data_IF_170486760173
#
_entry.id   IF_170486760173
#
_cell.length_a   1.000
_cell.length_b   1.000
_cell.length_c   1.000
_cell.angle_alpha   90.00
_cell.angle_beta   90.00
_cell.angle_gamma   90.00
#
_symmetry.space_group_name_H-M   'P 1'
#
loop_
_entity.id
_entity.type
_entity.pdbx_description
1 polymer ?
#
# COMPACT_ATOMS: atom_id res chain seq x y z
N UNK A 1 -13.62 -1.36 30.71
CA UNK A 1 -14.23 -0.23 31.58
C UNK A 1 -13.39 1.24 31.02
N UNK A 2 -13.60 1.99 30.38
CA UNK A 2 -12.99 3.21 29.47
C UNK A 2 -13.50 4.46 29.67
N UNK A 3 -13.69 4.97 31.27
CA UNK A 3 -14.59 6.12 31.25
C UNK A 3 -14.30 6.69 31.56
N UNK A 4 -12.66 7.53 32.00
CA UNK A 4 -11.80 8.74 31.79
C UNK A 4 -11.05 8.90 30.97
N UNK A 5 -10.67 8.06 30.01
CA UNK A 5 -9.85 8.78 28.95
C UNK A 5 -9.78 9.81 27.88
N UNK A 6 -8.89 10.43 27.78
CA UNK A 6 -8.81 11.89 27.03
C UNK A 6 -9.69 11.53 25.52
N UNK A 7 -10.48 12.09 25.22
CA UNK A 7 -10.78 11.78 23.31
C UNK A 7 -10.50 13.37 22.76
N UNK A 8 -9.61 12.81 21.80
CA UNK A 8 -8.83 13.39 21.14
C UNK A 8 -9.94 13.45 20.01
N UNK A 9 -10.36 15.00 19.15
CA UNK A 9 -11.38 15.39 18.51
C UNK A 9 -10.84 16.08 16.38
N UNK A 10 -10.86 15.27 15.84
CA UNK A 10 -10.64 16.67 14.74
C UNK A 10 -11.58 15.72 13.63
N UNK A 11 -11.33 17.01 12.54
CA UNK A 11 -12.71 16.94 11.55
C UNK A 11 -12.56 15.32 10.88
N UNK A 12 -10.95 15.30 10.31
CA UNK A 12 -10.55 14.38 9.36
C UNK A 12 -9.47 13.53 10.12
N UNK A 13 -9.57 12.04 10.48
CA UNK A 13 -8.51 11.18 10.53
C UNK A 13 -8.38 10.33 9.60
N UNK A 14 -6.71 9.96 9.09
CA UNK A 14 -6.64 9.07 8.71
C UNK A 14 -5.64 7.63 8.91
N UNK A 15 -6.18 6.86 8.72
CA UNK A 15 -5.64 5.65 9.40
C UNK A 15 -4.18 5.68 7.96
N UNK A 16 -3.28 4.95 8.75
CA UNK A 16 -2.07 4.83 7.92
C UNK A 16 -1.23 6.08 7.06
N UNK A 17 0.30 5.80 7.03
CA UNK A 17 1.34 6.81 6.52
C UNK A 17 1.76 5.93 5.61
N UNK A 18 1.25 5.38 4.70
CA UNK A 18 1.63 4.64 3.51
C UNK A 18 1.26 5.75 2.31
N UNK A 19 1.92 5.42 1.21
CA UNK A 19 1.67 5.95 0.19
C UNK A 19 0.36 6.80 0.03
N UNK A 20 -0.80 6.24 -0.02
CA UNK A 20 -2.09 6.35 -0.16
C UNK A 20 -2.40 7.31 1.06
N UNK A 21 -2.40 7.17 2.25
CA UNK A 21 -2.98 7.87 3.35
C UNK A 21 -1.83 9.18 2.83
N UNK A 22 -0.60 9.28 2.82
CA UNK A 22 0.42 10.51 2.76
C UNK A 22 -0.46 11.19 1.35
N UNK A 23 -0.92 10.63 0.47
CA UNK A 23 -1.56 11.35 -0.70
C UNK A 23 -2.41 12.52 -0.31
N UNK A 24 -3.31 11.75 0.68
CA UNK A 24 -4.45 12.17 1.03
C UNK A 24 -4.57 13.63 1.99
N UNK A 25 -3.41 13.04 3.22
CA UNK A 25 -2.80 14.03 3.57
C UNK A 25 -2.32 15.09 3.08
N UNK A 26 -1.32 14.95 2.52
CA UNK A 26 -0.80 16.35 1.38
C UNK A 26 -1.94 16.81 0.94
N UNK A 27 -2.99 16.63 0.46
CA UNK A 27 -4.33 17.57 0.26
C UNK A 27 -5.05 18.25 1.23
N UNK A 28 -4.97 17.69 2.45
CA UNK A 28 -5.50 17.77 3.96
C UNK A 28 -4.26 19.31 4.54
N UNK A 29 -3.53 18.81 4.27
CA UNK A 29 -2.43 19.97 4.39
C UNK A 29 -2.98 21.01 3.99
N UNK A 30 -3.60 21.37 2.69
CA UNK A 30 -3.39 22.56 1.91
C UNK A 30 -3.05 22.77 0.60
N UNK A 31 -2.44 21.35 0.29
CA UNK A 31 -1.79 21.18 -1.11
C UNK A 31 -2.59 21.27 -2.05
N UNK A 32 -3.29 22.26 -2.69
CA UNK A 32 -4.33 21.83 -3.54
C UNK A 32 -3.82 22.16 -5.10
N UNK A 33 -4.34 21.07 -5.61
CA UNK A 33 -3.97 21.24 -7.12
C UNK A 33 -4.55 22.15 -7.48
N UNK A 34 -3.89 22.44 -8.73
CA UNK A 34 -4.01 23.66 -10.14
C UNK A 34 -3.83 22.73 -11.65
N UNK A 35 -3.73 23.76 -12.32
CA UNK A 35 -3.46 23.12 -14.00
C UNK A 35 -3.01 24.22 -14.67
N UNK A 36 -1.60 24.37 -15.42
CA UNK A 36 -1.26 25.54 -16.06
C UNK A 36 -0.99 24.34 -17.53
N UNK A 37 -1.12 25.33 -18.50
CA UNK A 37 -0.61 24.66 -20.19
C UNK A 37 -1.11 23.61 -20.44
N UNK A 38 -2.44 23.21 -19.93
CA UNK A 38 -3.00 22.02 -20.31
C UNK A 38 -4.23 22.06 -21.45
N UNK A 39 -4.20 23.06 -22.39
CA UNK A 39 -5.53 23.41 -23.48
C UNK A 39 -4.83 22.36 -24.37
N UNK A 40 -3.31 22.00 -24.82
CA UNK A 40 -3.73 21.00 -25.99
C UNK A 40 -3.96 19.16 -25.58
N UNK A 41 -3.94 19.05 -24.14
CA UNK A 41 -5.14 17.96 -23.71
C UNK A 41 -6.46 18.08 -24.31
N UNK A 42 -7.14 18.79 -24.31
CA UNK A 42 -8.71 18.38 -24.08
C UNK A 42 -9.10 19.07 -25.34
N UNK A 43 -10.38 18.85 -25.79
CA UNK A 43 -11.18 19.97 -26.61
C UNK A 43 -11.60 21.25 -25.97
N UNK A 44 -12.17 21.89 -26.80
CA UNK A 44 -12.65 23.49 -26.83
C UNK A 44 -13.70 23.48 -25.88
N UNK A 45 -14.73 22.39 -25.39
CA UNK A 45 -15.24 22.68 -24.79
C UNK A 45 -14.62 21.79 -22.97
N UNK A 46 -14.58 21.19 -23.11
CA UNK A 46 -13.70 20.86 -21.94
C UNK A 46 -12.00 22.23 -21.26
N UNK A 47 -11.95 22.32 -22.31
CA UNK A 47 -10.94 23.84 -22.26
C UNK A 47 -12.07 25.25 -21.27
N UNK A 48 -12.71 25.42 -22.41
CA UNK A 48 -14.33 25.84 -21.67
C UNK A 48 -14.07 25.31 -20.05
N UNK A 49 -14.46 24.39 -19.57
CA UNK A 49 -14.60 23.80 -18.42
C UNK A 49 -13.46 24.22 -17.40
N UNK A 50 -12.11 23.54 -17.60
CA UNK A 50 -11.53 23.44 -16.85
C UNK A 50 -11.04 25.13 -16.44
N UNK A 51 -11.16 26.08 -17.57
CA UNK A 51 -10.72 27.29 -17.20
C UNK A 51 -11.45 27.41 -15.93
N UNK A 52 -12.75 27.74 -15.76
CA UNK A 52 -13.21 28.07 -14.35
C UNK A 52 -12.74 27.16 -13.11
N UNK A 53 -11.68 25.95 -13.30
CA UNK A 53 -11.21 25.19 -12.14
C UNK A 53 -9.61 25.29 -12.12
N UNK A 54 -9.00 26.02 -13.08
CA UNK A 54 -7.70 25.77 -13.44
C UNK A 54 -6.90 25.66 -12.25
N UNK A 55 -7.21 27.03 -11.76
CA UNK A 55 -6.64 27.68 -10.23
C UNK A 55 -7.02 27.00 -9.31
N UNK A 56 -7.50 26.17 -9.15
CA UNK A 56 -8.04 24.85 -7.71
C UNK A 56 -9.07 23.82 -8.25
N UNK A 57 -8.39 22.69 -8.68
CA UNK A 57 -8.95 21.59 -8.92
C UNK A 57 -10.44 20.94 -7.85
N UNK A 58 -9.86 20.99 -6.72
CA UNK A 58 -11.05 20.94 -5.64
C UNK A 58 -12.02 21.09 -6.27
N UNK A 59 -12.39 23.10 -6.50
CA UNK A 59 -13.75 22.86 -6.67
C UNK A 59 -14.61 22.58 -8.00
N UNK A 60 -13.76 21.80 -8.98
CA UNK A 60 -14.45 21.05 -10.00
C UNK A 60 -15.32 19.54 -9.74
N UNK A 61 -16.41 19.56 -10.36
CA UNK A 61 -17.46 18.36 -9.60
C UNK A 61 -16.61 17.79 -10.02
N UNK A 62 -16.57 16.31 -9.62
CA UNK A 62 -15.76 15.16 -10.89
C UNK A 62 -17.23 14.30 -11.83
N UNK A 63 -18.22 14.89 -11.05
CA UNK A 63 -19.73 14.34 -12.22
C UNK A 63 -19.55 15.08 -13.52
N UNK A 64 -19.41 16.58 -13.65
CA UNK A 64 -19.03 17.30 -14.93
C UNK A 64 -17.95 16.38 -15.75
N UNK A 65 -16.77 15.71 -15.12
CA UNK A 65 -15.62 14.94 -15.98
C UNK A 65 -16.51 13.55 -16.70
N UNK A 66 -17.27 13.06 -15.73
CA UNK A 66 -17.91 11.65 -16.11
C UNK A 66 -19.06 11.92 -17.03
N UNK A 67 -19.45 13.04 -17.09
CA UNK A 67 -20.68 13.37 -18.17
C UNK A 67 -20.06 13.99 -19.79
N UNK A 68 -18.69 14.14 -19.35
CA UNK A 68 -18.15 13.97 -20.62
C UNK A 68 -17.16 13.47 -20.87
N UNK A 69 -17.48 12.02 -20.31
CA UNK A 69 -16.87 10.87 -20.49
C UNK A 69 -15.49 10.15 -20.09
N UNK A 70 -14.80 11.04 -19.06
CA UNK A 70 -13.95 11.21 -19.03
C UNK A 70 -13.60 10.68 -17.31
N UNK A 71 -13.18 9.81 -16.88
CA UNK A 71 -12.71 8.96 -15.69
C UNK A 71 -12.10 9.75 -14.97
N UNK A 72 -12.81 10.21 -13.62
CA UNK A 72 -11.88 11.37 -12.58
C UNK A 72 -10.40 10.99 -12.39
N UNK A 73 -10.44 9.49 -11.65
CA UNK A 73 -9.05 8.81 -11.58
C UNK A 73 -8.05 9.20 -12.68
N UNK A 74 -8.52 8.34 -13.88
CA UNK A 74 -7.28 8.97 -15.17
C UNK A 74 -7.42 10.63 -15.27
N UNK A 75 -8.38 11.19 -15.38
CA UNK A 75 -8.22 12.69 -15.32
C UNK A 75 -7.01 12.75 -14.30
N UNK A 76 -7.23 12.67 -13.54
CA UNK A 76 -6.24 13.45 -12.63
C UNK A 76 -4.46 12.89 -12.69
N UNK A 77 -4.52 11.34 -13.05
CA UNK A 77 -3.21 10.72 -13.21
C UNK A 77 -3.14 11.28 -14.80
N UNK A 78 -3.26 11.79 -15.75
CA UNK A 78 -3.08 12.30 -16.67
C UNK A 78 -2.45 13.77 -16.97
N UNK A 79 -3.14 14.16 -15.61
CA UNK A 79 -2.86 15.87 -15.56
C UNK A 79 -0.60 15.53 -14.72
N UNK A 80 -1.07 14.23 -14.02
CA UNK A 80 0.54 14.35 -13.23
C UNK A 80 1.59 13.29 -14.36
N UNK A 81 1.31 12.72 -15.53
CA UNK A 81 1.63 11.91 -16.71
C UNK A 81 1.27 12.13 -17.93
N UNK A 82 1.35 13.36 -18.33
CA UNK A 82 0.50 13.83 -19.51
C UNK A 82 0.94 12.76 -20.69
N UNK A 83 2.20 12.66 -20.93
CA UNK A 83 2.64 12.25 -21.67
C UNK A 83 3.63 10.57 -21.23
N UNK A 84 3.37 9.48 -22.20
CA UNK A 84 3.58 8.38 -22.10
C UNK A 84 5.58 8.50 -21.77
N UNK A 85 6.11 8.22 -20.18
CA UNK A 85 7.71 8.14 -20.44
C UNK A 85 7.88 9.46 -20.01
N UNK A 86 7.19 10.29 -19.95
CA UNK A 86 7.77 11.75 -19.45
C UNK A 86 8.02 11.68 -18.42
N UNK A 87 9.10 11.15 -17.30
CA UNK A 87 9.56 11.04 -16.00
C UNK A 87 10.36 13.03 -15.64
N UNK A 88 10.34 14.19 -16.97
CA UNK A 88 10.80 15.08 -15.94
C UNK A 88 9.25 16.18 -15.54
N UNK A 89 9.87 16.33 -14.43
CA UNK A 89 8.52 17.09 -13.62
C UNK A 89 8.34 18.27 -14.17
N UNK A 90 9.19 19.16 -15.08
CA UNK A 90 8.32 20.45 -15.73
C UNK A 90 7.45 20.01 -16.62
N UNK A 91 7.40 18.98 -17.22
CA UNK A 91 6.09 18.62 -17.83
C UNK A 91 4.76 17.86 -17.72
N UNK A 92 5.03 17.83 -15.64
CA UNK A 92 3.72 17.39 -15.17
C UNK A 92 2.80 19.06 -15.47
N UNK A 93 1.36 18.90 -15.97
CA UNK A 93 0.40 19.68 -15.79
C UNK A 93 -0.24 19.62 -14.64
N UNK A 94 -0.20 18.68 -13.63
CA UNK A 94 -0.54 18.88 -12.37
C UNK A 94 0.39 19.53 -11.63
N UNK A 95 0.26 21.02 -10.74
CA UNK A 95 0.74 21.54 -9.78
C UNK A 95 0.08 21.63 -8.40
N UNK A 96 0.60 22.51 -7.84
CA UNK A 96 0.28 22.73 -6.48
C UNK A 96 0.41 23.65 -5.69
N UNK A 97 -0.46 24.31 -4.84
CA UNK A 97 -0.37 25.40 -3.96
C UNK A 97 -0.86 25.65 -2.62
N UNK A 98 -0.27 25.74 -1.86
CA UNK A 98 -0.73 25.83 -0.43
C UNK A 98 -1.97 26.72 -0.22
N UNK A 99 -2.95 26.32 0.78
CA UNK A 99 -3.77 26.90 1.06
C UNK A 99 -4.38 26.34 2.35
N UNK A 100 -5.66 26.89 3.23
CA UNK A 100 -5.38 26.50 4.50
C UNK A 100 -5.54 25.02 4.67
N UNK A 101 -4.98 24.65 5.73
CA UNK A 101 -5.51 23.46 6.22
C UNK A 101 -6.57 22.76 6.60
N UNK A 102 -7.33 21.46 6.84
CA UNK A 102 -7.95 21.09 7.10
C UNK A 102 -7.51 20.93 9.05
N UNK A 103 -8.40 20.66 9.92
CA UNK A 103 -8.44 19.68 11.31
C UNK A 103 -8.26 18.31 10.81
N UNK A 104 -6.70 17.94 11.04
CA UNK A 104 -6.86 16.58 10.41
C UNK A 104 -5.90 16.07 11.27
N UNK A 105 -5.65 14.47 11.89
CA UNK A 105 -4.15 13.71 11.75
C UNK A 105 -4.05 12.13 11.31
N UNK A 106 -2.89 12.06 11.37
CA UNK A 106 -2.55 10.49 10.69
C UNK A 106 -2.12 9.80 11.82
N UNK A 107 -3.40 8.43 12.11
CA UNK A 107 -2.43 7.52 13.19
C UNK A 107 -2.35 6.24 11.96
N UNK A 108 -0.98 5.82 12.50
CA UNK A 108 0.05 4.73 11.86
C UNK A 108 0.65 4.01 12.79
N UNK A 109 1.07 2.35 12.51
CA UNK A 109 1.53 1.91 13.04
C UNK A 109 2.82 1.97 12.89
N UNK A 110 3.02 1.95 11.34
CA UNK A 110 4.92 1.95 10.70
C UNK A 110 5.02 3.87 10.34
N UNK A 111 6.08 4.30 10.27
CA UNK A 111 6.34 5.48 10.30
C UNK A 111 6.03 5.98 8.60
N UNK A 112 6.24 7.19 8.11
CA UNK A 112 5.81 7.48 6.91
C UNK A 112 6.66 6.30 5.91
N UNK A 113 5.88 5.67 4.89
CA UNK A 113 6.25 5.20 4.05
C UNK A 113 5.37 3.49 3.91
N UNK A 114 5.04 3.80 4.87
CA UNK A 114 3.97 2.58 5.76
C UNK A 114 4.55 0.77 5.53
N UNK A 115 3.99 -0.04 4.45
CA UNK A 115 4.73 -1.50 4.17
C UNK A 115 6.11 -1.61 3.89
N UNK A 116 7.21 -0.63 2.87
CA UNK A 116 8.24 -0.26 2.95
C UNK A 116 9.18 0.03 4.18
N UNK A 117 8.59 0.54 5.39
CA UNK A 117 9.33 0.10 6.56
C UNK A 117 9.60 -1.45 7.01
N UNK A 118 9.23 -2.40 6.33
CA UNK A 118 8.31 -3.70 6.90
C UNK A 118 8.64 -4.44 5.79
N UNK A 119 9.82 -4.29 4.66
CA UNK A 119 9.90 -5.11 3.69
C UNK A 119 11.51 -5.50 3.87
N UNK A 120 11.97 -6.67 2.98
CA UNK A 120 13.59 -7.20 3.71
C UNK A 120 14.74 -5.99 3.11
N UNK A 121 15.85 -6.18 3.56
CA UNK A 121 16.18 -4.90 3.30
C UNK A 121 16.90 -4.65 2.30
N UNK A 122 16.98 -5.60 1.26
CA UNK A 122 17.66 -5.47 -0.23
C UNK A 122 16.67 -5.40 -1.25
N UNK A 123 15.26 -5.20 -0.42
CA UNK A 123 14.37 -5.32 -1.67
C UNK A 123 13.83 -3.88 -2.39
N UNK A 124 13.90 -4.62 -3.36
CA UNK A 124 13.29 -3.80 -4.48
C UNK A 124 12.07 -3.04 -5.14
N UNK A 125 11.72 -2.41 -5.86
CA UNK A 125 10.38 -2.20 -6.26
C UNK A 125 10.10 -2.91 -7.34
N UNK A 126 8.68 -3.11 -7.61
CA UNK A 126 7.99 -4.36 -8.94
C UNK A 126 8.10 -3.46 -9.85
N UNK A 127 8.76 -2.26 -10.29
CA UNK A 127 8.41 -1.37 -11.36
C UNK A 127 9.55 -0.14 -11.00
N UNK A 128 9.65 1.35 -12.16
CA UNK A 128 10.65 2.01 -11.89
C UNK A 128 10.08 3.06 -10.89
N UNK A 129 11.01 3.91 -10.03
CA UNK A 129 10.99 4.64 -8.65
C UNK A 129 10.03 5.63 -8.94
N UNK A 130 9.91 6.18 -10.47
CA UNK A 130 8.56 7.17 -10.61
C UNK A 130 7.27 6.81 -10.40
N UNK A 131 6.90 5.38 -9.97
CA UNK A 131 5.71 4.64 -9.82
C UNK A 131 5.21 4.50 -8.79
N UNK A 132 6.00 5.41 -7.84
CA UNK A 132 6.06 5.46 -6.21
C UNK A 132 6.15 6.99 -5.85
N UNK A 133 5.99 7.58 -6.73
CA UNK A 133 6.10 9.19 -6.37
C UNK A 133 4.91 9.70 -5.95
N UNK A 134 4.55 10.86 -5.21
CA UNK A 134 3.81 11.30 -5.09
C UNK A 134 3.74 12.62 -6.06
N UNK A 135 2.97 13.28 -6.67
CA UNK A 135 2.87 14.49 -7.40
C UNK A 135 3.55 15.63 -7.15
N UNK A 136 3.10 16.16 -5.91
CA UNK A 136 3.55 17.04 -4.69
C UNK A 136 5.14 16.71 -4.62
N UNK A 137 5.95 16.17 -4.94
CA UNK A 137 7.15 15.81 -4.57
C UNK A 137 7.57 14.87 -5.81
N UNK A 138 7.96 15.11 -7.17
CA UNK A 138 8.20 14.10 -7.42
C UNK A 138 9.61 13.38 -7.48
N UNK A 139 10.18 12.18 -7.76
CA UNK A 139 11.14 11.04 -7.19
C UNK A 139 12.07 11.86 -7.88
N UNK A 140 12.18 12.42 -9.20
CA UNK A 140 13.57 12.55 -10.04
C UNK A 140 13.56 14.17 -9.04
N UNK A 141 12.95 15.17 -8.94
CA UNK A 141 13.30 16.18 -7.98
C UNK A 141 13.57 15.19 -6.62
N UNK A 142 13.37 14.66 -6.07
CA UNK A 142 14.22 14.03 -4.89
C UNK A 142 14.97 13.74 -4.92
N UNK A 143 15.39 13.29 -5.99
CA UNK A 143 17.12 12.47 -6.35
C UNK A 143 17.90 13.64 -6.44
N UNK A 144 17.36 14.68 -7.67
CA UNK A 144 18.39 16.07 -7.47
C UNK A 144 18.43 16.92 -6.34
N UNK A 145 17.54 17.23 -5.54
CA UNK A 145 17.73 17.59 -4.21
C UNK A 145 18.63 17.59 -3.56
N UNK A 146 18.43 15.81 -3.50
CA UNK A 146 19.55 14.80 -2.15
C UNK A 146 21.02 15.01 -3.17
N UNK A 147 21.22 15.33 -4.57
CA UNK A 147 22.06 14.65 -5.29
C UNK A 147 22.28 13.20 -5.48
N UNK A 148 21.26 12.28 -5.20
CA UNK A 148 21.47 10.83 -5.82
C UNK A 148 21.48 11.03 -7.13
N UNK A 149 22.43 9.99 -6.98
CA UNK A 149 22.81 9.62 -8.89
C UNK A 149 22.02 8.44 -9.17
N UNK A 150 20.47 8.58 -9.41
CA UNK A 150 20.24 7.15 -9.69
C UNK A 150 18.58 7.94 -10.69
N UNK A 151 18.56 7.22 -11.82
CA UNK A 151 17.30 6.86 -12.56
C UNK A 151 15.99 6.84 -12.14
N UNK A 152 14.88 7.90 -12.59
CA UNK A 152 13.78 7.22 -11.75
C UNK A 152 13.03 6.48 -12.57
N UNK A 153 13.78 6.18 -13.97
CA UNK A 153 13.13 5.14 -14.67
C UNK A 153 13.75 3.23 -14.38
N UNK A 154 14.55 3.73 -13.20
CA UNK A 154 15.05 2.20 -12.59
C UNK A 154 14.49 1.73 -11.36
N UNK A 155 14.61 0.71 -11.15
CA UNK A 155 14.14 -0.18 -9.96
C UNK A 155 14.73 0.88 -8.69
N UNK A 156 13.71 0.95 -7.74
CA UNK A 156 14.40 1.95 -6.21
C UNK A 156 14.34 1.12 -5.55
N UNK A 157 15.25 1.15 -4.68
CA UNK A 157 15.83 0.29 -3.29
C UNK A 157 14.66 0.78 -1.93
N UNK A 158 14.16 -0.25 -1.36
CA UNK A 158 13.86 0.08 -0.03
C UNK A 158 13.85 1.00 0.64
N UNK A 159 15.46 1.35 1.06
CA UNK A 159 15.84 2.86 1.75
C UNK A 159 15.84 3.57 0.86
N UNK A 160 15.84 4.21 -0.52
CA UNK A 160 15.56 5.14 -0.99
C UNK A 160 13.92 5.63 -0.93
N UNK A 161 13.18 4.45 -0.95
CA UNK A 161 11.51 4.93 -0.73
C UNK A 161 11.15 5.43 0.66
N UNK A 162 12.04 4.76 2.02
CA UNK A 162 11.72 5.15 2.96
C UNK A 162 12.31 6.71 3.32
N UNK A 163 13.52 6.79 2.84
CA UNK A 163 13.91 8.63 2.59
C UNK A 163 13.28 8.94 1.61
N UNK A 164 12.72 8.78 0.56
CA UNK A 164 11.49 9.33 -0.21
C UNK A 164 10.50 10.33 0.84
N UNK A 165 9.40 9.53 1.10
CA UNK A 165 8.59 9.44 1.87
C UNK A 165 8.80 9.68 3.00
N UNK A 166 9.82 9.75 3.96
CA UNK A 166 9.95 10.50 5.12
C UNK A 166 10.35 11.92 4.80
N UNK A 167 11.07 12.62 3.43
CA UNK A 167 11.83 13.52 3.04
C UNK A 167 10.29 14.47 2.83
N UNK A 168 9.27 13.83 1.81
CA UNK A 168 8.30 14.26 1.52
C UNK A 168 7.13 14.67 2.26
N UNK A 169 7.30 13.77 3.68
CA UNK A 169 6.48 14.05 4.94
C UNK A 169 6.96 15.43 5.49
N UNK A 170 8.28 15.61 5.23
CA UNK A 170 8.79 17.03 5.91
C UNK A 170 8.00 18.09 5.39
N UNK A 171 8.54 18.09 4.13
CA UNK A 171 8.64 18.76 2.67
C UNK A 171 7.45 19.45 3.09
N UNK A 172 6.12 18.34 3.14
CA UNK A 172 5.18 19.11 3.22
C UNK A 172 3.93 19.34 4.25
N UNK A 173 4.75 19.28 5.55
CA UNK A 173 4.44 19.77 6.88
C UNK A 173 3.64 18.30 7.38
N UNK A 174 3.84 17.19 6.44
CA UNK A 174 2.99 16.03 7.57
C UNK A 174 3.69 15.71 8.60
N UNK A 175 4.81 15.84 8.96
CA UNK A 175 5.53 14.94 9.83
C UNK A 175 5.25 14.99 11.34
N UNK A 176 3.92 16.40 11.54
CA UNK A 176 3.92 16.72 12.90
C UNK A 176 2.27 16.41 13.01
N UNK A 177 1.58 16.34 12.24
CA UNK A 177 0.28 15.55 11.69
C UNK A 177 -0.05 14.13 12.22
N UNK A 178 1.52 12.87 11.78
CA UNK A 178 1.35 11.85 12.07
C UNK A 178 1.74 11.38 13.64
N UNK A 179 1.14 10.85 13.93
CA UNK A 179 1.07 9.47 15.38
C UNK A 179 1.08 8.13 15.29
N UNK A 180 2.84 8.48 15.56
CA UNK A 180 3.32 7.05 15.00
C UNK A 180 3.33 5.82 15.89
N UNK A 181 3.72 4.66 15.69
CA UNK A 181 3.34 3.83 17.04
C UNK A 181 2.57 3.60 17.38
N UNK A 182 1.41 3.75 16.65
CA UNK A 182 -0.17 3.83 16.97
C UNK A 182 -0.81 2.97 16.37
N UNK A 183 -1.34 1.95 16.48
CA UNK A 183 -2.68 0.85 16.16
C UNK A 183 -3.92 1.42 16.32
N UNK A 184 -4.97 1.49 15.67
CA UNK A 184 -6.03 1.52 15.92
C UNK A 184 -6.27 0.08 15.52
N UNK A 185 -7.45 -0.49 17.02
CA UNK A 185 -7.76 -1.48 17.14
C UNK A 185 -9.19 -1.71 17.08
N UNK A 186 -9.84 -1.24 17.13
CA UNK A 186 -11.52 -0.54 16.87
C UNK A 186 -11.69 0.38 16.49
N UNK A 187 -12.64 0.47 15.26
CA UNK A 187 -13.40 1.77 14.96
C UNK A 187 -15.20 1.22 15.05
N UNK A 188 -15.64 2.11 15.56
CA UNK A 188 -16.89 1.95 16.20
C UNK A 188 -17.76 3.44 15.51
N UNK A 189 -19.38 3.05 15.59
CA UNK A 189 -20.00 4.92 15.61
C UNK A 189 -19.62 5.73 16.60
N UNK A 190 -19.39 7.41 16.27
CA UNK A 190 -19.02 8.04 16.83
C UNK A 190 -20.32 8.31 18.16
N UNK A 191 -19.65 9.40 18.66
CA UNK A 191 -20.82 9.62 20.24
C UNK A 191 -21.08 11.05 20.20
N UNK A 192 -22.20 11.29 20.35
CA UNK A 192 -22.49 12.70 20.34
C UNK A 192 -23.03 13.11 18.56
N UNK A 193 -22.32 14.40 17.58
CA UNK A 193 -21.99 14.44 16.92
C UNK A 193 -20.80 13.94 15.85
N UNK A 194 -20.32 13.43 16.09
CA UNK A 194 -19.39 12.98 15.40
C UNK A 194 -19.41 11.23 15.12
N UNK A 195 -19.16 11.40 13.64
CA UNK A 195 -19.32 10.26 12.93
C UNK A 195 -18.77 8.96 13.52
N UNK A 196 -17.24 8.68 14.02
CA UNK A 196 -16.27 7.63 14.07
C UNK A 196 -15.96 7.82 15.32
N UNK A 197 -15.66 6.61 15.75
CA UNK A 197 -14.56 6.63 17.43
C UNK A 197 -13.90 5.33 17.14
N UNK A 198 -13.03 5.92 17.23
CA UNK A 198 -11.54 5.08 17.43
C UNK A 198 -10.79 4.43 18.35
N UNK A 199 -10.55 3.65 18.84
CA UNK A 199 -9.60 2.48 20.11
C UNK A 199 -8.09 2.97 19.09
N UNK A 200 -7.17 3.43 19.92
CA UNK A 200 -6.07 3.57 19.17
C UNK A 200 -4.59 3.08 20.45
N UNK A 201 -4.42 1.93 20.09
CA UNK A 201 -3.16 1.93 20.88
C UNK A 201 -1.69 1.83 20.78
N UNK A 202 -1.05 2.38 21.87
CA UNK A 202 0.52 2.68 21.55
C UNK A 202 1.21 2.00 22.64
N UNK A 203 2.21 2.39 22.63
CA UNK A 203 3.59 1.82 24.23
C UNK A 203 3.02 2.38 25.17
N UNK A 204 2.01 3.30 25.32
CA UNK A 204 2.01 4.06 26.56
C UNK A 204 0.45 3.78 27.28
N UNK A 205 -0.10 3.24 26.44
CA UNK A 205 -1.85 2.41 26.41
C UNK A 205 -2.37 3.16 25.65
N UNK A 206 -3.98 3.01 26.23
CA UNK A 206 -5.14 3.26 24.26
C UNK A 206 -5.64 4.68 24.62
N UNK A 207 -6.07 5.30 23.98
CA UNK A 207 -6.39 6.55 23.83
C UNK A 207 -7.48 6.13 22.73
N UNK A 208 -8.47 7.81 23.01
CA UNK A 208 -9.93 7.51 21.58
C UNK A 208 -9.57 8.50 20.88
N UNK A 209 -10.30 8.81 19.58
CA UNK A 209 -10.06 9.25 18.94
C UNK A 209 -11.75 9.69 18.40
N UNK A 210 -12.32 10.56 17.87
CA UNK A 210 -13.13 10.72 17.51
C UNK A 210 -12.93 11.50 16.11
N UNK A 211 -14.26 11.50 14.97
CA UNK A 211 -14.09 12.46 13.61
C UNK A 211 -15.12 11.98 12.94
N UNK A 212 -14.98 12.85 11.96
CA UNK A 212 -16.46 13.17 10.82
C UNK A 212 -16.39 12.16 9.79
N UNK A 213 -15.28 12.70 9.50
CA UNK A 213 -14.41 11.93 8.25
C UNK A 213 -13.20 10.79 8.35
N UNK A 214 -13.73 9.57 7.86
CA UNK A 214 -11.84 8.53 8.22
C UNK A 214 -11.69 8.31 6.78
N UNK A 215 -10.40 8.27 6.47
CA UNK A 215 -9.92 7.86 5.42
C UNK A 215 -9.09 6.46 5.92
N UNK A 216 -9.34 5.61 5.37
CA UNK A 216 -8.96 4.09 5.88
C UNK A 216 -7.89 3.72 4.41
N UNK A 217 -6.90 3.83 4.84
CA UNK A 217 -5.33 3.71 3.82
C UNK A 217 -4.24 2.79 4.84
N UNK A 218 -4.88 1.97 5.55
CA UNK A 218 -4.36 0.85 5.92
C UNK A 218 -3.39 -0.16 5.82
N UNK A 219 -3.61 -0.35 3.89
CA UNK A 219 -2.87 -0.58 3.10
C UNK A 219 -3.28 -2.53 3.15
N UNK A 220 -2.74 -2.98 2.04
CA UNK A 220 -3.53 -4.28 1.53
C UNK A 220 -2.94 -5.24 2.85
N UNK A 221 -1.94 -5.56 3.35
CA UNK A 221 -0.72 -6.42 4.17
C UNK A 221 -1.18 -5.97 5.71
N UNK A 222 -2.32 -5.53 6.11
CA UNK A 222 -2.69 -4.89 7.47
C UNK A 222 -2.38 -5.85 8.24
N UNK A 223 -3.05 -7.62 8.10
CA UNK A 223 -3.55 -8.27 8.56
C UNK A 223 -2.76 -9.37 8.12
N UNK A 224 -1.73 -10.30 8.53
CA UNK A 224 -0.53 -11.42 8.18
C UNK A 224 -1.64 -12.48 8.33
N UNK A 225 -1.53 -13.43 7.21
CA UNK A 225 -1.91 -14.67 7.17
C UNK A 225 -1.49 -15.74 8.00
N UNK A 226 -1.81 -16.52 8.34
CA UNK A 226 -1.92 -17.90 9.08
C UNK A 226 -1.58 -19.09 8.58
N UNK A 227 -0.63 -19.95 9.83
CA UNK A 227 -0.77 -21.16 8.95
C UNK A 227 -1.63 -22.10 9.99
N UNK A 228 -2.67 -22.70 9.90
CA UNK A 228 -3.80 -23.16 10.48
C UNK A 228 -3.64 -23.92 11.86
N UNK A 229 -1.89 -24.50 11.38
CA UNK A 229 -1.62 -25.69 12.36
C UNK A 229 -0.94 -25.35 13.11
N UNK A 230 -0.31 -24.12 13.44
CA UNK A 230 0.71 -23.30 14.37
C UNK A 230 -0.50 -22.49 15.64
N UNK A 231 -1.21 -22.16 14.95
CA UNK A 231 -2.27 -21.65 16.11
C UNK A 231 -2.19 -20.42 16.29
N UNK A 232 -2.88 -19.33 17.25
CA UNK A 232 -2.88 -17.99 17.02
C UNK A 232 -1.40 -17.48 17.79
N UNK A 233 -1.03 -17.96 18.84
CA UNK A 233 0.00 -18.03 19.78
C UNK A 233 1.48 -18.21 18.87
N UNK A 234 1.38 -18.22 17.76
CA UNK A 234 2.88 -18.61 16.91
C UNK A 234 3.02 -16.98 16.51
N UNK A 235 4.38 -16.80 16.77
CA UNK A 235 5.28 -15.77 16.79
C UNK A 235 5.10 -15.63 14.95
N UNK A 236 4.72 -15.22 14.35
CA UNK A 236 4.89 -15.25 12.99
C UNK A 236 5.89 -14.18 12.70
N UNK A 237 6.29 -13.20 13.17
CA UNK A 237 6.90 -11.44 13.18
C UNK A 237 8.51 -12.12 13.25
N UNK A 238 8.97 -13.33 14.15
CA UNK A 238 10.20 -13.75 14.26
C UNK A 238 10.66 -14.73 13.02
N UNK A 239 9.53 -15.07 11.87
CA UNK A 239 9.93 -16.39 11.01
C UNK A 239 9.41 -15.12 9.65
N UNK A 240 9.68 -14.28 9.36
CA UNK A 240 10.03 -13.36 8.22
C UNK A 240 10.88 -12.94 7.76
N UNK A 241 11.64 -12.87 6.50
CA UNK A 241 12.67 -12.82 6.02
C UNK A 241 13.13 -11.21 5.96
N UNK A 242 13.88 -10.91 6.65
CA UNK A 242 14.63 -9.83 6.43
C UNK A 242 16.10 -9.60 5.76
N UNK A 243 16.45 -9.88 6.08
CA UNK A 243 18.53 -10.48 5.59
C UNK A 243 18.76 -11.47 5.44
N UNK A 244 19.78 -12.10 4.89
CA UNK A 244 20.63 -13.33 4.69
C UNK A 244 21.59 -13.55 5.69
N UNK A 245 21.96 -12.67 6.64
CA UNK A 245 22.52 -12.41 7.89
C UNK A 245 22.05 -12.93 8.58
N UNK A 246 20.52 -12.81 9.02
CA UNK A 246 20.20 -13.63 10.13
C UNK A 246 19.89 -15.05 9.91
N UNK A 247 20.72 -15.91 8.79
CA UNK A 247 20.68 -16.92 8.99
C UNK A 247 21.94 -17.76 8.88
N UNK A 248 22.39 -17.88 9.99
CA UNK A 248 23.55 -18.49 9.94
C UNK A 248 24.10 -20.08 9.42
N UNK A 249 23.23 -20.90 10.00
CA UNK A 249 23.00 -22.21 9.35
C UNK A 249 22.30 -22.22 7.96
N UNK A 250 22.23 -23.36 7.48
CA UNK A 250 22.48 -23.76 5.48
C UNK A 250 20.98 -24.13 6.02
N UNK A 251 20.73 -25.24 6.24
CA UNK A 251 19.02 -25.91 5.76
C UNK A 251 18.38 -25.38 6.20
N UNK A 252 17.37 -24.49 5.47
CA UNK A 252 16.50 -23.10 5.28
C UNK A 252 15.11 -23.84 4.96
N UNK A 253 13.89 -23.84 5.36
CA UNK A 253 12.90 -23.80 4.76
C UNK A 253 11.93 -22.42 4.40
N UNK A 254 11.57 -22.58 3.66
CA UNK A 254 10.72 -21.19 3.28
C UNK A 254 9.53 -21.78 2.72
N UNK A 255 8.16 -21.45 3.19
CA UNK A 255 6.63 -21.31 2.98
C UNK A 255 6.57 -20.15 2.32
N UNK A 256 5.80 -20.43 0.96
CA UNK A 256 5.02 -19.32 0.53
C UNK A 256 4.54 -19.80 -1.04
N UNK A 257 4.98 -18.83 -1.89
CA UNK A 257 4.71 -19.05 -3.22
C UNK A 257 4.75 -18.07 -4.05
N UNK A 258 4.60 -16.56 -3.22
CA UNK A 258 4.63 -15.18 -4.14
C UNK A 258 5.84 -14.88 -3.69
N UNK A 259 6.00 -13.70 -4.35
CA UNK A 259 7.43 -12.35 -4.12
C UNK A 259 7.78 -12.33 -3.33
N UNK A 260 7.10 -12.37 -2.63
CA UNK A 260 8.31 -12.40 -0.87
C UNK A 260 8.75 -13.64 -0.61
N UNK A 261 8.46 -14.66 -0.53
CA UNK A 261 8.91 -16.06 -0.94
C UNK A 261 10.09 -16.58 -1.71
N UNK A 262 9.85 -15.83 -2.99
CA UNK A 262 10.78 -15.66 -4.26
C UNK A 262 11.95 -14.98 -3.81
N UNK A 263 11.84 -13.88 -3.48
CA UNK A 263 12.67 -13.47 -3.14
C UNK A 263 13.54 -13.74 -1.59
N UNK A 264 13.53 -14.23 -0.91
CA UNK A 264 13.72 -14.90 -0.10
C UNK A 264 14.59 -16.34 -0.28
N UNK A 265 14.33 -16.95 -1.30
CA UNK A 265 14.32 -18.00 -1.57
C UNK A 265 15.66 -17.88 -2.27
N UNK A 266 15.63 -16.50 -3.52
CA UNK A 266 16.38 -16.48 -4.19
C UNK A 266 17.70 -15.64 -3.65
N UNK A 267 17.82 -14.66 -2.41
CA UNK A 267 19.05 -14.28 -2.05
C UNK A 267 19.48 -15.40 -1.04
N UNK A 268 19.19 -15.51 -0.26
CA UNK A 268 19.65 -16.99 0.26
C UNK A 268 20.09 -17.97 -0.20
N UNK A 269 19.61 -18.79 -1.44
CA UNK A 269 20.39 -19.31 -2.68
C UNK A 269 21.47 -18.81 -2.96
N UNK A 270 21.50 -17.75 -3.30
CA UNK A 270 22.96 -17.02 -3.41
C UNK A 270 23.70 -16.71 -2.79
N UNK A 271 23.44 -16.22 -1.41
CA UNK A 271 24.51 -16.90 0.02
C UNK A 271 24.96 -18.49 0.01
N UNK A 272 24.46 -19.69 -0.85
CA UNK A 272 24.65 -21.32 -0.91
C UNK A 272 24.09 -21.73 0.05
N UNK A 273 22.95 -21.38 0.68
CA UNK A 273 22.21 -21.70 1.66
C UNK A 273 21.19 -23.06 1.02
N UNK A 274 20.91 -24.32 1.64
CA UNK A 274 20.17 -25.50 1.10
C UNK A 274 19.06 -24.98 1.39
N UNK A 275 17.80 -24.71 0.37
CA UNK A 275 16.83 -24.62 0.67
C UNK A 275 15.53 -25.72 0.29
N UNK A 276 14.94 -25.83 1.01
CA UNK A 276 13.32 -26.41 0.83
C UNK A 276 12.30 -25.00 0.89
N UNK A 277 11.62 -25.20 -0.60
CA UNK A 277 10.76 -24.15 -0.96
C UNK A 277 9.88 -24.74 -0.81
N UNK A 278 8.54 -24.36 0.28
CA UNK A 278 7.03 -24.85 -0.14
C UNK A 278 5.99 -24.21 -0.11
N UNK A 279 4.81 -24.63 -1.05
CA UNK A 279 3.87 -23.88 -1.88
C UNK A 279 2.95 -24.59 -2.31
N UNK A 280 1.72 -24.36 -2.23
CA UNK A 280 0.43 -24.92 -2.45
C UNK A 280 -0.10 -24.67 -3.94
N UNK A 281 0.22 -23.83 -4.49
CA UNK A 281 0.56 -23.56 -5.69
C UNK A 281 1.30 -24.45 -6.78
N UNK A 282 0.70 -25.00 -7.88
CA UNK A 282 0.99 -25.86 -8.89
C UNK A 282 2.58 -25.17 -9.16
N UNK A 283 3.21 -26.26 -9.61
CA UNK A 283 4.70 -25.84 -10.80
C UNK A 283 3.99 -24.79 -12.00
N UNK A 284 2.72 -25.13 -12.64
CA UNK A 284 2.49 -24.44 -14.10
C UNK A 284 2.31 -22.77 -13.39
N UNK A 285 1.70 -22.87 -12.32
CA UNK A 285 0.88 -21.49 -11.72
C UNK A 285 2.49 -20.63 -11.27
N UNK A 286 3.65 -21.27 -10.37
CA UNK A 286 4.88 -20.60 -10.24
C UNK A 286 5.65 -20.36 -11.49
N UNK A 287 5.31 -21.67 -12.64
CA UNK A 287 6.31 -20.47 -13.60
C UNK A 287 5.68 -19.58 -14.35
N UNK A 288 4.37 -19.73 -14.55
CA UNK A 288 3.73 -18.46 -15.09
C UNK A 288 3.94 -16.73 -13.99
N UNK A 289 4.14 -16.96 -13.02
CA UNK A 289 4.69 -15.62 -12.16
C UNK A 289 5.75 -15.97 -12.35
N UNK A 290 6.76 -16.69 -12.19
CA UNK A 290 8.64 -16.13 -12.69
C UNK A 290 8.80 -15.40 -14.08
N UNK A 291 7.81 -15.83 -15.19
CA UNK A 291 7.66 -15.93 -16.83
C UNK A 291 7.43 -14.50 -16.43
N UNK A 292 6.44 -14.16 -16.24
CA UNK A 292 5.62 -12.72 -16.64
C UNK A 292 6.59 -11.92 -15.58
N UNK A 293 7.91 -12.07 -15.01
CA UNK A 293 8.51 -11.09 -14.00
C UNK A 293 10.42 -11.35 -14.33
N UNK A 294 10.57 -11.66 -15.23
CA UNK A 294 11.96 -12.19 -15.66
C UNK A 294 12.33 -10.71 -15.98
N UNK A 295 11.79 -9.48 -15.92
CA UNK A 295 12.24 -8.32 -16.29
C UNK A 295 12.93 -7.62 -14.48
N UNK A 296 12.54 -8.38 -13.48
CA UNK A 296 13.04 -8.20 -12.22
C UNK A 296 14.04 -9.14 -12.02
N UNK A 297 15.91 -8.19 -12.18
CA UNK A 297 16.74 -9.19 -11.27
C UNK A 297 16.70 -10.15 -10.86
N UNK A 298 15.82 -10.42 -9.64
CA UNK A 298 16.42 -11.25 -8.82
C UNK A 298 14.93 -12.65 -9.10
N UNK A 299 14.29 -12.82 -10.07
CA UNK A 299 13.29 -13.50 -10.70
C UNK A 299 13.79 -14.02 -11.61
N UNK A 300 15.04 -13.74 -12.80
CA UNK A 300 16.07 -13.59 -13.61
C UNK A 300 16.88 -15.02 -12.98
N UNK A 301 17.34 -14.76 -12.03
CA UNK A 301 18.37 -15.30 -10.69
C UNK A 301 17.60 -16.28 -10.24
N UNK A 302 16.42 -16.38 -10.23
CA UNK A 302 15.45 -17.44 -9.68
C UNK A 302 15.13 -18.37 -10.46
N UNK A 303 15.14 -17.97 -11.97
CA UNK A 303 15.09 -18.81 -13.37
C UNK A 303 16.11 -19.82 -13.49
N UNK A 304 17.27 -18.96 -13.15
CA UNK A 304 18.65 -19.58 -13.49
C UNK A 304 18.59 -20.45 -12.29
N UNK A 305 18.16 -20.58 -11.28
CA UNK A 305 18.39 -21.93 -10.24
C UNK A 305 17.79 -22.66 -9.84
N UNK A 306 16.32 -22.79 -10.54
CA UNK A 306 15.46 -24.40 -11.15
C UNK A 306 16.43 -24.93 -10.92
N UNK A 307 16.12 -26.47 -10.51
CA UNK A 307 16.66 -27.47 -10.76
C UNK A 307 18.17 -27.65 -10.04
N UNK A 308 18.90 -26.89 -9.35
CA UNK A 308 19.66 -26.81 -8.29
C UNK A 308 19.78 -27.62 -7.89
N UNK A 309 20.75 -28.41 -6.99
CA UNK A 309 20.81 -29.35 -6.05
C UNK A 309 20.85 -28.82 -4.63
N UNK A 310 21.00 -27.49 -4.54
CA UNK A 310 20.56 -26.91 -3.50
C UNK A 310 19.43 -25.98 -3.42
N UNK A 311 18.14 -26.28 -3.95
CA UNK A 311 17.10 -25.96 -3.88
C UNK A 311 15.99 -27.11 -4.82
N UNK A 312 15.39 -27.77 -3.27
CA UNK A 312 14.10 -28.14 -3.58
C UNK A 312 12.69 -27.41 -3.39
N UNK A 313 12.22 -27.84 -4.42
CA UNK A 313 10.65 -27.34 -4.21
C UNK A 313 9.72 -28.12 -4.41
N UNK A 314 8.82 -28.02 -3.44
CA UNK A 314 7.80 -28.77 -3.02
C UNK A 314 6.24 -27.96 -3.68
N UNK A 315 5.93 -28.55 -4.93
CA UNK A 315 4.62 -27.53 -5.61
C UNK A 315 3.09 -28.61 -4.63
N UNK A 316 2.48 -28.12 -4.98
CA UNK A 316 0.96 -28.51 -4.52
C UNK A 316 1.34 -29.62 -2.94
N UNK A 317 2.14 -28.27 -1.95
CA UNK A 317 2.19 -28.88 -1.08
C UNK A 317 1.62 -28.16 -0.03
N UNK A 318 1.76 -28.23 1.35
CA UNK A 318 1.39 -27.88 2.80
C UNK A 318 2.22 -28.40 3.57
N UNK A 319 2.32 -27.60 4.80
CA UNK A 319 3.15 -28.04 5.94
C UNK A 319 1.68 -28.59 6.72
N UNK A 320 2.12 -29.71 7.28
CA UNK A 320 0.79 -30.48 8.54
C UNK A 320 1.66 -30.88 9.52
N UNK A 321 2.92 -30.55 9.85
CA UNK A 321 3.54 -30.56 10.94
C UNK A 321 4.86 -30.27 11.33
N UNK A 322 4.91 -29.45 12.71
CA UNK A 322 6.11 -28.65 12.55
C UNK A 322 6.88 -28.90 14.40
N UNK A 323 7.70 -30.28 14.05
CA UNK A 323 7.69 -30.88 15.52
C UNK A 323 8.73 -30.08 15.94
N UNK A 324 9.28 -29.69 17.60
CA UNK A 324 10.61 -29.04 18.11
C UNK A 324 11.17 -27.72 17.44
N UNK A 325 10.81 -27.27 16.40
CA UNK A 325 10.72 -26.12 16.26
C UNK A 325 12.24 -26.76 14.82
N UNK A 326 12.56 -28.14 14.60
CA UNK A 326 13.20 -28.56 13.29
C UNK A 326 13.07 -29.39 12.58
N UNK A 327 11.92 -30.85 13.14
CA UNK A 327 11.51 -31.60 12.05
C UNK A 327 9.93 -31.03 11.60
N UNK A 328 9.80 -31.05 10.09
CA UNK A 328 8.33 -30.99 9.45
C UNK A 328 8.22 -31.79 8.66
N UNK A 329 7.14 -32.03 8.76
CA UNK A 329 6.21 -32.97 7.60
C UNK A 329 5.50 -32.31 6.78
N UNK A 330 6.05 -32.58 5.65
CA UNK A 330 4.73 -31.87 4.31
C UNK A 330 3.68 -32.90 3.99
N UNK A 331 2.70 -32.50 3.03
CA UNK A 331 1.25 -33.47 2.63
C UNK A 331 1.82 -32.58 1.16
N UNK A 332 1.89 -33.65 0.00
CA UNK A 332 1.72 -32.64 -1.32
C UNK A 332 -0.02 -33.18 -1.62
N UNK A 333 -0.71 -32.37 -1.66
CA UNK A 333 -2.22 -32.49 -2.07
C UNK A 333 -2.68 -33.00 -3.24
N UNK A 334 -1.71 -33.53 -4.18
CA UNK A 334 -2.42 -33.76 -5.42
C UNK A 334 -1.54 -35.10 -5.75
N UNK A 335 -0.46 -36.01 -5.17
CA UNK A 335 0.03 -36.98 -4.88
C UNK A 335 -0.17 -37.92 -3.66
N UNK A 336 -0.71 -37.62 -2.68
CA UNK A 336 -0.96 -37.74 -2.04
C UNK A 336 0.50 -38.21 -1.20
N UNK A 337 1.70 -37.54 -1.19
CA UNK A 337 3.15 -37.77 -0.68
C UNK A 337 3.23 -37.41 0.82
N UNK A 338 3.29 -38.22 1.55
CA UNK A 338 4.34 -36.84 2.74
C UNK A 338 5.73 -37.16 2.59
N UNK A 339 5.95 -36.14 3.00
CA UNK A 339 7.65 -35.88 2.96
C UNK A 339 7.79 -35.07 4.68
N UNK A 340 9.48 -36.10 5.21
CA UNK A 340 9.52 -35.41 6.48
C UNK A 340 10.99 -34.76 6.27
N UNK A 341 11.89 -34.06 6.59
CA UNK A 341 12.90 -33.35 6.57
C UNK A 341 13.18 -32.76 8.08
N UNK A 342 14.29 -32.84 8.48
CA UNK A 342 14.86 -31.77 9.39
C UNK A 342 15.56 -29.84 8.70
N UNK A 343 15.04 -29.60 9.27
CA UNK A 343 15.83 -28.11 9.35
C UNK A 343 16.27 -27.06 10.33
N UNK A 344 16.78 -26.04 10.05
CA UNK A 344 17.32 -25.18 10.64
C UNK A 344 17.18 -24.27 11.14
N UNK A 345 16.00 -23.41 10.05
CA UNK A 345 15.26 -22.29 9.81
C UNK A 345 14.19 -22.13 9.21
N UNK A 346 12.84 -21.41 9.78
CA UNK A 346 12.07 -21.39 9.26
C UNK A 346 11.85 -20.10 8.91
N UNK A 347 11.25 -20.02 7.49
CA UNK A 347 10.84 -18.49 7.19
C UNK A 347 9.34 -18.98 6.66
N UNK A 348 8.53 -17.57 6.99
CA UNK A 348 6.75 -17.79 6.60
C UNK A 348 6.49 -16.56 5.82
N UNK A 349 6.49 -16.63 4.64
CA UNK A 349 6.22 -15.72 3.45
C UNK A 349 5.18 -15.75 2.66
N UNK A 350 3.80 -15.83 3.60
CA UNK A 350 2.50 -16.45 2.73
C UNK A 350 1.93 -15.06 2.59
N UNK A 351 2.14 -14.12 2.81
CA UNK A 351 1.37 -12.72 2.34
C UNK A 351 0.77 -12.39 3.24
N UNK A 352 -0.41 -11.24 3.42
CA UNK A 352 -1.58 -10.62 4.18
C UNK A 352 -2.41 -10.28 3.34
N UNK A 353 -3.18 -10.11 3.98
CA UNK A 353 -4.80 -9.38 3.54
C UNK A 353 -5.18 -8.07 4.62
N UNK A 354 -6.13 -7.24 3.84
CA UNK A 354 -6.70 -6.14 4.10
C UNK A 354 -7.24 -6.17 5.70
N UNK A 355 -7.05 -5.72 6.96
CA UNK A 355 -7.82 -6.01 8.46
C UNK A 355 -9.12 -4.91 7.86
N UNK A 356 -10.34 -5.67 7.42
CA UNK A 356 -11.54 -4.89 7.32
C UNK A 356 -12.30 -5.45 8.37
N UNK A 357 -11.96 -6.23 9.22
CA UNK A 357 -13.00 -6.49 10.73
C UNK A 357 -12.91 -5.36 11.38
N UNK A 358 -12.29 -4.77 11.40
CA UNK A 358 -11.76 -3.11 12.29
C UNK A 358 -13.43 -1.83 11.86
N UNK A 359 -13.95 -2.44 10.67
CA UNK A 359 -15.19 -1.76 10.57
C UNK A 359 -16.34 -2.67 10.70
N UNK A 360 -16.34 -4.18 10.99
CA UNK A 360 -17.15 -4.69 11.68
C UNK A 360 -18.37 -4.23 12.28
N UNK A 361 -17.88 -3.14 13.64
CA UNK A 361 -19.18 -2.55 14.74
C UNK A 361 -20.03 -1.38 13.80
N UNK A 362 -19.79 -0.74 12.39
CA UNK A 362 -20.40 -0.21 11.39
C UNK A 362 -21.37 -0.52 10.59
N UNK A 363 -20.42 -1.24 9.70
CA UNK A 363 -21.35 -2.13 8.77
C UNK A 363 -21.25 -3.11 8.21
N UNK A 364 -21.51 -3.69 7.71
CA UNK A 364 -21.33 -4.96 6.42
C UNK A 364 -20.53 -4.21 5.22
N UNK A 365 -19.89 -4.74 4.75
CA UNK A 365 -18.59 -3.77 3.81
C UNK A 365 -19.24 -5.19 2.52
N UNK A 366 -19.54 -4.20 0.95
CA UNK A 366 -19.09 -4.82 -0.35
C UNK A 366 -17.99 -4.79 -0.98
N UNK A 367 -17.43 -5.88 -1.05
CA UNK A 367 -16.04 -5.74 -1.76
C UNK A 367 -16.21 -5.95 -3.34
N UNK A 368 -15.56 -5.13 -3.91
CA UNK A 368 -14.88 -5.54 -5.86
C UNK A 368 -14.18 -5.94 -5.43
N UNK A 369 -14.09 -8.14 -5.72
CA UNK A 369 -12.84 -8.83 -5.72
C UNK A 369 -11.97 -8.61 -6.94
N UNK A 370 -10.62 -8.14 -6.85
CA UNK A 370 -10.05 -8.18 -8.10
C UNK A 370 -8.78 -8.71 -7.85
N UNK A 371 -8.51 -9.62 -9.11
CA UNK A 371 -7.15 -10.43 -9.40
C UNK A 371 -5.91 -9.37 -10.11
N UNK A 372 -5.12 -9.26 -9.42
CA UNK A 372 -3.96 -8.46 -9.99
C UNK A 372 -3.29 -9.19 -11.01
N UNK A 373 -2.41 -8.82 -11.81
CA UNK A 373 -1.25 -10.00 -12.51
C UNK A 373 -0.74 -10.99 -12.07
N UNK A 374 -0.20 -10.63 -10.55
CA UNK A 374 0.61 -11.42 -9.65
C UNK A 374 -0.17 -12.41 -8.97
N UNK A 375 -1.40 -12.71 -8.87
CA UNK A 375 -2.33 -13.54 -8.49
C UNK A 375 -2.80 -13.24 -6.86
N UNK A 376 -2.82 -11.88 -6.44
CA UNK A 376 -3.16 -11.61 -5.11
C UNK A 376 -4.85 -10.95 -5.19
N UNK A 377 -5.58 -11.70 -4.68
CA UNK A 377 -6.39 -10.97 -4.39
C UNK A 377 -6.90 -10.33 -3.45
N UNK A 378 -7.45 -9.23 -3.84
CA UNK A 378 -7.54 -8.21 -3.17
C UNK A 378 -8.71 -7.91 -3.39
N UNK A 379 -9.39 -7.60 -1.90
CA UNK A 379 -11.18 -7.24 -1.93
C UNK A 379 -10.53 -5.91 -1.71
N UNK A 380 -11.33 -5.08 -2.56
CA UNK A 380 -11.42 -3.67 -3.01
C UNK A 380 -12.75 -3.25 -2.50
N UNK A 381 -12.66 -2.09 -1.32
CA UNK A 381 -14.30 -1.42 -1.09
C UNK A 381 -14.70 -0.88 -2.00
N UNK A 382 -16.11 -1.28 -2.32
CA UNK A 382 -17.11 -0.31 -3.12
C UNK A 382 -17.16 0.90 -2.90
N UNK A 383 -16.70 1.83 -3.74
CA UNK A 383 -16.85 3.27 -3.55
C UNK A 383 -17.42 4.14 -4.94
N UNK A 384 -18.16 5.15 -4.30
CA UNK A 384 -18.62 6.15 -5.59
C UNK A 384 -17.46 6.55 -6.48
N UNK A 385 -17.03 6.76 -8.20
CA UNK A 385 -16.05 6.48 -8.61
C UNK A 385 -16.01 8.53 -8.98
N UNK A 386 -16.64 9.63 -8.23
CA UNK A 386 -16.37 11.19 -8.40
C UNK A 386 -15.95 11.34 -6.90
N UNK A 387 -15.86 10.76 -6.11
CA UNK A 387 -15.26 10.67 -4.51
C UNK A 387 -14.77 10.17 -3.95
N UNK A 388 -14.81 8.66 -4.18
CA UNK A 388 -14.38 7.40 -3.40
C UNK A 388 -14.96 7.65 -1.86
N UNK A 389 -15.72 8.33 -1.76
CA UNK A 389 -16.80 7.64 -0.34
C UNK A 389 -17.03 6.44 -0.45
N UNK A 390 -17.00 5.47 -0.12
CA UNK A 390 -17.80 4.12 0.66
C UNK A 390 -19.04 4.27 -0.03
N UNK A 391 -19.54 3.11 -0.63
CA UNK A 391 -21.06 3.15 -1.17
C UNK A 391 -21.75 2.17 0.33
N UNK A 392 -21.24 1.77 1.21
CA UNK A 392 -22.19 1.14 2.33
C UNK A 392 -21.37 2.08 3.87
N UNK A 393 -20.75 2.97 3.67
CA UNK A 393 -20.60 3.80 4.81
C UNK A 393 -20.31 5.40 4.43
N UNK A 394 -21.24 5.95 4.74
CA UNK A 394 -20.93 7.54 4.74
C UNK A 394 -19.71 8.26 5.19
N UNK A 395 -19.18 9.28 5.10
CA UNK A 395 -17.83 9.93 5.25
C UNK A 395 -16.54 8.60 5.67
N UNK A 396 -16.96 7.26 5.04
CA UNK A 396 -15.53 6.89 4.81
C UNK A 396 -15.06 6.45 4.10
N UNK A 397 -13.93 6.66 3.34
CA UNK A 397 -12.86 6.91 2.33
C UNK A 397 -11.63 5.84 2.81
N UNK A 398 -11.54 4.71 1.05
CA UNK A 398 -10.80 3.87 1.24
C UNK A 398 -9.77 4.70 0.13
N UNK A 399 -8.57 4.29 0.81
CA UNK A 399 -6.95 5.26 1.08
C UNK A 399 -6.45 4.42 -0.20
N UNK A 400 -5.89 4.95 -1.12
CA UNK A 400 -4.35 4.11 -2.00
C UNK A 400 -5.65 3.11 -2.86
N UNK A 401 -4.93 1.87 -2.82
CA UNK A 401 -5.55 0.79 -3.82
C UNK A 401 -6.82 -0.28 -3.42
N UNK A 402 -6.98 0.57 -1.94
CA UNK A 402 -8.27 -0.27 -1.39
C UNK A 402 -9.57 0.37 -1.89
N UNK A 403 -9.41 1.13 -2.77
CA UNK A 403 -10.63 1.59 -3.36
C UNK A 403 -10.94 1.29 -4.94
N UNK A 404 -12.12 0.49 -4.69
CA UNK A 404 -12.27 0.12 -6.23
C UNK A 404 -11.92 1.17 -7.65
N UNK A 405 -11.22 0.39 -8.35
CA UNK A 405 -10.83 0.84 -10.01
C UNK A 405 -9.52 1.74 -9.93
N UNK A 406 -8.76 1.31 -8.52
CA UNK A 406 -7.49 1.87 -8.04
C UNK A 406 -6.50 0.42 -8.90
N UNK A 407 -5.09 0.99 -9.12
CA UNK A 407 -4.15 -0.18 -9.67
C UNK A 407 -3.17 -0.08 -8.48
N UNK A 408 -2.25 -0.96 -8.47
CA UNK A 408 -1.25 -1.94 -7.37
C UNK A 408 -0.11 -0.78 -7.07
N UNK A 409 0.31 0.25 -8.20
CA UNK A 409 1.77 1.34 -8.18
C UNK A 409 0.86 2.48 -7.18
N UNK A 410 1.72 3.13 -7.04
CA UNK A 410 1.53 4.42 -6.13
C UNK A 410 0.86 5.61 -7.21
N UNK A 411 1.29 5.44 -8.82
CA UNK A 411 0.57 5.96 -9.88
C UNK A 411 -0.37 5.54 -10.17
N UNK A 412 -0.56 4.35 -10.03
CA UNK A 412 -2.17 3.60 -10.38
C UNK A 412 -3.42 4.10 -9.11
N UNK A 413 -3.02 4.58 -8.07
CA UNK A 413 -4.14 5.31 -6.90
C UNK A 413 -3.62 6.54 -6.40
N UNK A 414 -2.81 7.02 -6.79
CA UNK A 414 -2.73 8.27 -5.95
C UNK A 414 -3.49 9.47 -6.40
N UNK A 415 -4.43 8.95 -7.81
CA UNK A 415 -5.14 10.60 -8.37
C UNK A 415 -6.16 9.97 -7.37
N UNK A 416 -6.41 8.92 -6.60
CA UNK A 416 -7.78 8.87 -6.12
C UNK A 416 -7.35 9.74 -4.75
N UNK A 417 -6.57 9.91 -4.03
CA UNK A 417 -6.49 10.90 -2.80
C UNK A 417 -7.13 12.52 -3.53
N UNK A 418 -7.04 12.65 -4.39
CA UNK A 418 -7.33 14.29 -5.11
C UNK A 418 -9.04 14.30 -4.97
N UNK A 419 -10.01 12.89 -5.27
CA UNK A 419 -10.96 12.67 -5.33
C UNK A 419 -11.40 12.94 -3.96
N UNK A 420 -11.17 12.26 -3.10
CA UNK A 420 -11.37 11.99 -1.48
C UNK A 420 -10.96 13.79 -0.92
N UNK A 421 -9.71 14.11 -1.16
CA UNK A 421 -9.54 15.31 -0.23
C UNK A 421 -10.96 16.49 -1.06
N UNK A 422 -10.90 16.14 -2.29
CA UNK A 422 -11.71 17.23 -3.04
C UNK A 422 -13.45 16.91 -2.47
N UNK A 423 -13.77 15.96 -2.10
CA UNK A 423 -15.25 15.81 -1.41
C UNK A 423 -15.24 16.11 0.09
N UNK A 424 -14.41 15.51 0.50
CA UNK A 424 -14.28 16.37 2.20
C UNK A 424 -14.21 17.55 2.11
N UNK A 425 -13.08 18.55 1.23
CA UNK A 425 -13.29 20.21 1.32
C UNK A 425 -14.41 20.64 0.76
N UNK A 426 -15.38 19.95 -0.19
CA UNK A 426 -16.69 20.40 -0.56
C UNK A 426 -17.81 20.49 0.33
N UNK A 427 -18.04 18.98 1.79
CA UNK A 427 -18.49 19.11 2.45
C UNK A 427 -18.53 19.61 3.68
N UNK A 428 -17.29 20.35 3.85
CA UNK A 428 -16.83 20.74 4.68
C UNK A 428 -16.64 22.91 4.56
N UNK A 429 -17.37 22.59 3.66
CA UNK A 429 -17.76 24.13 3.04
C UNK A 429 -16.44 24.65 3.23
N UNK A 430 -15.29 24.89 3.35
CA UNK A 430 -14.14 25.77 3.15
C UNK A 430 -13.82 26.37 1.73
N UNK A 431 -14.30 25.47 0.79
CA UNK A 431 -14.14 25.97 -0.56
C UNK A 431 -14.92 27.53 -0.89
N UNK A 432 -15.80 28.23 -0.43
CA UNK A 432 -16.27 29.19 -0.22
C UNK A 432 -15.61 29.64 -1.45
N UNK A 433 -16.47 30.07 -2.65
CA UNK A 433 -16.76 31.22 -3.58
C UNK A 433 -15.33 31.88 -3.83
#
# INVERSE_FOLDING_TARGET
>A
MLQNEPIYSHDVIVIGAGPGGLGVAASLEGWHPYIENYEHLFNDEMNSILNKYSSNLFRLDPNILIANGIKPISFYRNLHHPFKNSIDPSSYILKFKKNKPLDYIIISKDPAGGLWNNVPSNQLTLGPAYWMELAHYPIKKFFDDFGIKKNPEDLAHKDDLINYYKNLSKLLGLSKKIIGNSKVTSISKGKLNRKFRLIVDNDLGSSVYECDYLVFAIGPKSKQRKLNFLGDKFDYGNHKFNSTDDYKKDNILVVGGGRSSDWAVTELHNKGKKIHYVMRQSKENHMKLINESLYLPYYQSLFDKLGHQNLKIYYDSEITNFDKKVNVSLFNNKTNIKHQFHIDHLIIEIGGSVDYELLNDISSINFHSKRDNYRFQLNQMTCDQSTFESLDIKNLYPGGYLAQGTGLSVLGFHAGSYLISGDIYRKVNILSI
#
